data_IF_570626021213
#
_entry.id   IF_570626021213
#
_cell.length_a   1.000
_cell.length_b   1.000
_cell.length_c   1.000
_cell.angle_alpha   90.00
_cell.angle_beta   90.00
_cell.angle_gamma   90.00
#
_symmetry.space_group_name_H-M   'P 1'
#
loop_
_entity.id
_entity.type
_entity.pdbx_description
1 polymer ?
#
# COMPACT_ATOMS: atom_id res chain seq x y z
N UNK A 1 -7.54 25.26 -2.16
CA UNK A 1 -6.43 24.19 -2.85
C UNK A 1 -6.23 22.91 -3.08
N UNK A 2 -6.03 22.44 -3.79
CA UNK A 2 -5.83 20.79 -3.64
C UNK A 2 -4.98 20.74 -4.67
N UNK A 3 -3.82 19.54 -4.44
CA UNK A 3 -2.92 19.01 -4.73
C UNK A 3 -2.02 17.90 -4.77
N UNK A 4 -2.85 16.29 -5.32
CA UNK A 4 -1.57 15.35 -6.01
C UNK A 4 -0.38 15.21 -5.67
N UNK A 5 0.56 15.20 -5.12
CA UNK A 5 2.05 14.47 -5.49
C UNK A 5 1.76 12.76 -4.81
N UNK A 6 2.98 12.06 -6.10
CA UNK A 6 3.32 10.91 -5.90
C UNK A 6 4.89 10.75 -5.95
N UNK A 7 5.54 10.14 -4.70
CA UNK A 7 6.65 10.06 -4.63
C UNK A 7 7.03 8.38 -4.64
N UNK A 8 8.06 7.64 -4.35
CA UNK A 8 8.39 7.05 -4.05
C UNK A 8 8.90 6.75 -2.62
N UNK A 9 8.42 5.90 -2.24
CA UNK A 9 9.17 5.77 -0.72
C UNK A 9 8.09 4.62 0.32
N UNK A 10 8.35 4.48 1.89
CA UNK A 10 7.12 3.94 2.64
C UNK A 10 6.53 5.44 3.10
N UNK A 11 5.20 4.80 3.32
CA UNK A 11 4.13 5.57 3.82
C UNK A 11 5.00 6.33 5.15
N UNK A 12 5.37 5.44 6.44
CA UNK A 12 5.77 5.65 7.44
C UNK A 12 7.16 7.28 7.27
N UNK A 13 8.03 6.81 6.13
CA UNK A 13 9.07 7.75 6.33
C UNK A 13 8.65 8.94 6.10
N UNK A 14 7.60 9.06 5.02
CA UNK A 14 6.59 9.97 4.20
C UNK A 14 5.88 11.24 5.50
N UNK A 15 5.33 10.29 6.30
CA UNK A 15 4.15 10.66 7.47
C UNK A 15 5.25 11.45 8.76
N UNK A 16 6.68 11.04 9.02
CA UNK A 16 7.28 11.61 9.81
C UNK A 16 7.78 12.55 9.41
N UNK A 17 8.67 12.63 7.69
CA UNK A 17 8.85 13.69 7.12
C UNK A 17 8.27 14.93 6.80
N UNK A 18 6.75 14.59 6.71
CA UNK A 18 5.64 15.64 6.85
C UNK A 18 5.48 16.55 8.22
N UNK A 19 5.81 15.60 9.11
CA UNK A 19 5.60 16.05 10.47
C UNK A 19 6.45 16.92 10.68
N UNK A 20 7.77 16.88 10.52
CA UNK A 20 9.12 17.37 10.80
C UNK A 20 9.25 18.72 9.48
N UNK A 21 8.47 18.60 8.42
CA UNK A 21 8.61 19.99 7.70
C UNK A 21 7.16 20.74 8.34
N UNK A 22 6.33 20.18 8.69
CA UNK A 22 5.35 20.86 9.50
C UNK A 22 5.96 21.82 10.59
N UNK A 23 6.71 21.11 11.43
CA UNK A 23 7.28 21.45 12.38
C UNK A 23 8.48 22.86 12.31
N UNK A 24 9.05 22.28 11.16
CA UNK A 24 10.04 23.46 9.93
C UNK A 24 9.43 24.64 9.79
N UNK A 25 8.18 24.28 9.07
CA UNK A 25 7.14 25.74 8.78
C UNK A 25 6.71 26.45 10.19
N UNK A 26 6.56 26.20 11.08
CA UNK A 26 6.16 26.62 12.12
C UNK A 26 4.71 26.45 12.22
N UNK A 27 4.28 25.36 11.66
CA UNK A 27 3.18 24.97 11.44
C UNK A 27 2.75 23.76 12.43
N UNK A 28 1.53 24.42 13.87
CA UNK A 28 1.24 23.55 14.92
C UNK A 28 0.11 22.24 13.92
N UNK A 29 0.13 21.13 14.26
CA UNK A 29 -0.70 19.82 13.59
C UNK A 29 -1.42 19.08 14.60
N UNK A 30 -1.97 18.14 13.90
CA UNK A 30 -2.63 17.10 14.53
C UNK A 30 -2.94 15.96 13.63
N UNK A 31 -2.83 14.68 14.17
CA UNK A 31 -2.79 13.65 13.75
C UNK A 31 -3.64 12.88 13.62
N UNK A 32 -4.63 12.20 12.42
CA UNK A 32 -5.64 11.56 12.66
C UNK A 32 -5.37 10.09 12.69
N UNK A 33 -5.31 9.07 13.49
CA UNK A 33 -5.14 8.04 13.68
C UNK A 33 -6.18 6.99 13.88
N UNK A 34 -7.13 7.44 12.89
CA UNK A 34 -8.09 6.62 11.90
C UNK A 34 -7.97 6.16 10.89
N UNK A 35 -7.22 7.51 10.18
CA UNK A 35 -6.73 7.66 8.61
C UNK A 35 -5.67 8.17 8.67
N UNK A 36 -4.67 7.58 8.25
CA UNK A 36 -3.39 8.37 7.92
C UNK A 36 -3.30 10.15 7.26
N UNK A 37 -3.67 11.00 7.88
CA UNK A 37 -3.56 11.81 7.64
C UNK A 37 -3.15 13.20 8.70
N UNK A 38 -2.56 14.58 8.28
CA UNK A 38 -1.94 15.17 9.14
C UNK A 38 -2.76 16.45 9.16
N UNK A 39 -3.44 17.16 9.88
CA UNK A 39 -4.06 18.49 9.91
C UNK A 39 -3.03 19.71 10.27
N UNK A 40 -2.68 20.76 10.27
CA UNK A 40 -2.06 21.38 10.34
C UNK A 40 -2.59 23.39 10.25
N UNK A 41 -1.85 23.84 11.04
CA UNK A 41 -3.00 25.20 11.04
C UNK A 41 -1.28 26.42 11.24
N UNK A 42 -1.46 26.76 9.99
CA UNK A 42 -0.48 28.25 10.23
C UNK A 42 -0.96 29.60 10.80
N UNK A 43 -0.44 30.25 11.34
CA UNK A 43 -1.18 31.62 11.71
C UNK A 43 -1.46 32.81 10.75
N UNK A 44 -0.70 32.94 9.79
CA UNK A 44 -1.14 34.21 8.49
C UNK A 44 -1.25 33.43 7.38
N UNK A 45 -0.93 32.00 6.81
CA UNK A 45 -1.37 30.99 5.61
C UNK A 45 -2.66 30.33 5.69
N UNK A 46 -2.99 29.98 6.88
CA UNK A 46 -4.01 29.39 7.01
C UNK A 46 -3.77 27.89 7.03
N UNK A 47 -4.94 27.01 6.71
CA UNK A 47 -4.35 25.47 7.33
C UNK A 47 -4.21 24.72 6.25
N UNK A 48 -3.37 23.52 6.43
CA UNK A 48 -2.80 22.95 5.57
C UNK A 48 -3.40 21.20 6.05
N UNK A 49 -4.04 20.48 4.78
CA UNK A 49 -4.45 19.23 5.48
C UNK A 49 -3.28 17.96 4.48
N UNK A 50 -3.03 17.16 4.61
CA UNK A 50 -2.08 16.28 3.92
C UNK A 50 -2.78 14.67 4.31
N UNK A 51 -3.35 14.38 3.61
CA UNK A 51 -3.95 12.69 3.46
C UNK A 51 -3.15 11.90 2.99
N UNK A 52 -2.64 10.72 3.48
CA UNK A 52 -1.73 9.74 3.02
C UNK A 52 -2.72 8.93 2.38
N UNK A 53 -2.40 8.66 1.07
CA UNK A 53 -3.58 7.31 0.04
C UNK A 53 -2.15 6.64 0.05
N UNK A 54 -2.35 5.36 0.27
CA UNK A 54 -1.28 4.49 -0.20
C UNK A 54 -1.87 3.40 -1.30
N UNK A 55 -0.53 4.10 -2.25
CA UNK A 55 -0.95 3.43 -3.91
C UNK A 55 -0.37 2.13 -3.36
N UNK A 56 -0.73 1.52 -5.20
CA UNK A 56 -0.66 -0.17 -4.41
C UNK A 56 0.42 -0.40 -5.45
N UNK A 57 1.81 0.31 -5.18
CA UNK A 57 2.94 0.11 -6.04
C UNK A 57 4.12 0.21 -5.40
N UNK A 58 4.16 0.50 -3.73
CA UNK A 58 5.34 0.94 -2.88
C UNK A 58 6.03 2.79 -3.52
N UNK A 59 4.87 3.44 -3.92
CA UNK A 59 4.69 4.40 -3.66
C UNK A 59 3.98 4.67 -2.61
N UNK A 60 4.39 6.09 -2.31
CA UNK A 60 3.29 7.06 -1.73
C UNK A 60 2.60 8.30 -1.91
N UNK A 61 1.40 8.33 -1.81
CA UNK A 61 0.59 9.29 -2.70
C UNK A 61 -0.11 10.49 -1.89
N UNK A 62 0.59 11.87 -1.58
CA UNK A 62 0.35 12.76 -0.71
C UNK A 62 -1.05 13.16 -1.45
N UNK A 63 -2.04 13.59 -0.69
CA UNK A 63 -3.76 14.87 -1.45
C UNK A 63 -3.38 15.95 -0.38
N UNK A 64 -2.68 17.16 -0.66
CA UNK A 64 -2.74 18.21 0.33
C UNK A 64 -3.58 19.24 -0.11
N UNK A 65 -4.28 19.32 0.55
CA UNK A 65 -5.29 20.41 0.36
C UNK A 65 -5.06 21.55 1.69
N UNK A 66 -4.99 22.78 1.37
CA UNK A 66 -4.50 24.26 1.63
C UNK A 66 -5.56 25.32 1.27
N UNK A 67 -5.21 26.19 2.21
CA UNK A 67 -6.19 27.51 2.28
C UNK A 67 -5.56 28.28 0.95
N UNK A 68 -3.85 28.56 1.79
CA UNK A 68 -3.40 29.62 1.00
C UNK A 68 -1.92 28.16 -0.13
N UNK A 69 -1.84 29.16 -1.52
CA UNK A 69 -0.86 27.77 -2.27
C UNK A 69 0.74 27.96 -1.52
N UNK A 70 0.89 28.73 -1.26
CA UNK A 70 2.37 28.89 -0.39
C UNK A 70 3.11 28.17 0.28
N UNK A 71 1.64 27.42 1.42
CA UNK A 71 2.08 26.44 1.97
C UNK A 71 2.34 25.40 0.86
N UNK A 72 1.83 24.65 -0.09
CA UNK A 72 2.38 23.73 -0.55
C UNK A 72 3.78 23.76 -0.87
N UNK A 73 3.83 25.58 -1.47
CA UNK A 73 5.55 25.45 -2.02
C UNK A 73 6.64 25.40 -0.87
N UNK A 74 6.12 25.93 0.54
CA UNK A 74 6.58 25.92 1.63
C UNK A 74 7.27 24.48 1.53
N UNK A 75 5.89 23.61 2.17
CA UNK A 75 5.48 21.96 2.50
C UNK A 75 7.00 21.43 1.51
N UNK A 76 6.77 21.41 0.24
CA UNK A 76 7.29 20.94 -0.41
C UNK A 76 9.04 20.81 -0.60
N UNK A 77 9.80 22.22 -0.06
CA UNK A 77 10.72 22.43 0.22
C UNK A 77 11.18 21.88 1.26
N UNK A 78 10.45 21.59 2.40
CA UNK A 78 10.66 21.31 3.72
C UNK A 78 10.91 19.91 3.82
N UNK A 79 9.70 19.35 3.12
CA UNK A 79 10.03 17.60 3.24
C UNK A 79 10.93 16.70 2.25
N UNK A 80 11.34 17.11 1.30
CA UNK A 80 12.40 16.32 0.70
C UNK A 80 13.44 16.18 0.76
N UNK A 81 14.16 17.34 2.05
CA UNK A 81 15.47 16.95 3.07
C UNK A 81 15.13 15.74 3.67
N UNK A 82 13.99 16.03 4.97
CA UNK A 82 13.90 15.49 5.65
C UNK A 82 13.73 13.72 5.47
N UNK A 83 13.18 13.13 4.34
CA UNK A 83 12.83 12.50 3.78
C UNK A 83 13.97 11.79 3.68
N UNK A 84 14.95 12.64 2.70
CA UNK A 84 16.12 11.96 2.55
C UNK A 84 16.95 12.10 3.59
N UNK A 85 16.80 12.13 5.10
CA UNK A 85 17.43 12.04 6.25
C UNK A 85 16.81 10.84 6.74
N UNK A 86 15.41 10.52 7.01
CA UNK A 86 14.90 9.50 7.21
C UNK A 86 15.21 8.53 6.50
N UNK A 87 14.98 8.45 5.45
CA UNK A 87 15.47 7.41 5.14
C UNK A 87 16.85 6.70 4.43
N UNK A 88 17.56 7.77 4.32
CA UNK A 88 19.05 7.38 5.30
C UNK A 88 19.43 6.34 6.60
N UNK A 89 18.98 7.26 7.14
CA UNK A 89 18.58 6.43 8.98
C UNK A 89 18.16 5.07 8.49
N UNK A 90 16.76 4.84 8.28
CA UNK A 90 16.04 3.81 7.99
C UNK A 90 16.74 2.37 7.37
N UNK A 91 17.43 2.72 6.08
CA UNK A 91 19.01 2.08 5.21
C UNK A 91 20.23 1.56 6.16
N UNK A 92 20.35 2.46 7.04
CA UNK A 92 21.60 2.15 7.93
C UNK A 92 20.74 1.42 9.12
N UNK A 93 19.88 1.66 9.80
CA UNK A 93 19.51 0.63 10.97
C UNK A 93 19.15 -0.66 10.15
N UNK A 94 18.44 -0.90 9.04
CA UNK A 94 19.17 -2.38 8.98
C UNK A 94 20.04 -3.00 8.25
N UNK A 95 20.89 -2.08 7.60
CA UNK A 95 22.06 -2.64 7.24
C UNK A 95 22.97 -3.18 8.98
N UNK A 96 22.58 -2.27 10.21
CA UNK A 96 23.37 -2.29 11.64
C UNK A 96 22.45 -3.60 11.87
N UNK A 97 20.97 -4.27 11.92
CA UNK A 97 20.17 -5.27 12.38
C UNK A 97 20.92 -6.47 11.84
N UNK A 98 21.54 -6.08 10.37
CA UNK A 98 22.23 -7.51 9.53
C UNK A 98 23.59 -8.16 10.43
N UNK A 99 24.06 -7.36 11.13
CA UNK A 99 25.45 -7.40 11.26
C UNK A 99 25.13 -7.98 12.79
N UNK A 100 24.14 -7.51 14.07
CA UNK A 100 24.13 -7.32 15.19
C UNK A 100 23.28 -9.19 15.62
N UNK A 101 23.24 -9.40 15.04
CA UNK A 101 22.34 -11.00 15.19
C UNK A 101 23.67 -12.27 15.90
N UNK A 102 23.04 -12.00 17.44
CA UNK A 102 24.32 -12.64 18.36
C UNK A 102 23.86 -14.31 18.19
N UNK A 103 24.47 -15.25 18.06
CA UNK A 103 25.03 -16.85 17.84
C UNK A 103 23.85 -17.13 19.14
N UNK A 104 23.11 -17.19 19.52
CA UNK A 104 22.06 -17.53 20.28
C UNK A 104 22.40 -18.91 21.05
N UNK A 105 22.78 -19.11 22.08
CA UNK A 105 23.12 -20.38 22.90
C UNK A 105 22.18 -21.07 23.04
N UNK A 106 21.70 -22.44 22.88
CA UNK A 106 20.64 -23.32 23.43
C UNK A 106 20.07 -22.98 24.34
N UNK A 107 18.53 -22.61 24.33
CA UNK A 107 17.74 -22.19 25.56
C UNK A 107 17.98 -23.74 26.49
N UNK A 108 18.44 -23.22 27.99
CA UNK A 108 18.11 -23.85 29.18
C UNK A 108 16.62 -23.86 29.03
N UNK A 109 15.63 -25.18 29.36
CA UNK A 109 14.42 -24.85 29.97
C UNK A 109 14.76 -24.37 31.47
N UNK A 110 14.10 -23.24 31.91
CA UNK A 110 13.38 -22.73 33.23
C UNK A 110 12.52 -23.38 33.43
N UNK A 111 12.85 -24.22 34.59
CA UNK A 111 12.17 -24.95 35.65
C UNK A 111 11.08 -23.66 36.24
N UNK A 112 9.62 -24.03 35.65
CA UNK A 112 8.56 -22.79 37.06
C UNK A 112 8.30 -23.30 38.54
N UNK A 113 8.97 -22.76 39.36
CA UNK A 113 8.40 -22.74 40.49
C UNK A 113 7.12 -22.96 40.95
N UNK A 114 6.48 -23.60 41.29
CA UNK A 114 4.96 -23.76 42.53
C UNK A 114 5.28 -22.87 43.51
N UNK A 115 4.98 -22.24 43.84
CA UNK A 115 4.65 -21.16 45.69
C UNK A 115 3.65 -20.72 45.69
N UNK A 116 2.87 -21.52 46.88
CA UNK A 116 1.49 -21.31 47.18
C UNK A 116 0.59 -20.00 47.44
N UNK A 117 -0.65 -19.50 47.44
CA UNK A 117 -1.20 -18.36 47.42
C UNK A 117 -1.23 -18.62 49.15
N UNK A 118 -1.28 -17.75 49.87
CA UNK A 118 -1.36 -17.13 51.28
C UNK A 118 -2.75 -16.16 51.28
N UNK A 119 -3.86 -16.17 51.68
CA UNK A 119 -5.22 -15.28 51.69
C UNK A 119 -5.10 -14.37 53.08
N UNK A 120 -4.82 -13.39 53.13
CA UNK A 120 -5.31 -12.32 54.25
C UNK A 120 -6.61 -11.26 54.05
N UNK A 121 -7.13 -11.52 54.58
CA UNK A 121 -8.01 -10.88 54.71
C UNK A 121 -8.04 -9.07 55.34
N UNK A 122 -8.62 -7.81 54.57
CA UNK A 122 -8.63 -7.14 55.81
C UNK A 122 -9.91 -6.34 55.48
N UNK A 123 -10.75 -6.45 56.42
CA UNK A 123 -12.10 -5.85 56.36
C UNK A 123 -12.26 -4.03 56.29
N UNK A 124 -12.72 -3.12 55.94
CA UNK A 124 -12.95 -2.00 56.47
C UNK A 124 -14.80 -1.42 56.34
N UNK A 125 -15.26 -0.85 56.98
CA UNK A 125 -16.85 -1.14 57.39
C UNK A 125 -17.27 -0.04 56.58
N UNK A 126 -18.54 0.11 56.42
CA UNK A 126 -18.97 1.72 55.44
C UNK A 126 -20.40 1.52 56.26
N UNK A 127 -21.28 2.40 57.09
CA UNK A 127 -21.91 3.11 57.51
C UNK A 127 -22.13 4.27 58.55
N UNK A 128 -22.85 4.80 57.88
CA UNK A 128 -23.74 6.54 58.90
C UNK A 128 -22.73 7.42 58.40
N UNK A 129 -24.06 8.69 57.51
CA UNK A 129 -24.92 9.29 58.03
C UNK A 129 -25.58 10.19 58.80
N UNK A 130 -26.32 11.22 58.78
CA UNK A 130 -27.06 12.69 59.18
C UNK A 130 -25.76 13.66 59.28
N UNK A 131 -26.16 14.96 59.15
CA UNK A 131 -27.24 15.76 58.45
C UNK A 131 -26.96 17.59 58.62
N UNK A 132 -28.01 18.10 57.85
CA UNK A 132 -28.18 19.56 58.61
C UNK A 132 -27.73 20.86 57.20
N UNK A 133 -28.77 21.00 56.43
CA UNK A 133 -29.41 22.42 57.03
C UNK A 133 -28.57 23.96 57.39
N UNK A 134 -29.44 25.27 56.86
CA UNK A 134 -29.18 25.52 55.42
C UNK A 134 -28.72 27.54 55.05
N UNK A 135 -28.79 27.95 54.01
CA UNK A 135 -29.62 29.34 53.80
C UNK A 135 -28.13 30.38 53.76
N UNK A 136 -28.45 31.50 52.89
CA UNK A 136 -29.50 32.11 52.62
C UNK A 136 -29.87 32.50 50.97
N UNK A 137 -31.16 32.68 50.50
CA UNK A 137 -31.29 33.54 49.27
C UNK A 137 -31.82 34.66 49.26
N UNK A 138 -31.35 35.61 48.50
CA UNK A 138 -32.35 37.02 48.52
C UNK A 138 -32.59 37.28 47.02
N UNK A 139 -33.58 37.82 46.70
CA UNK A 139 -34.77 37.80 46.03
C UNK A 139 -34.50 38.90 44.94
N UNK A 140 -34.84 39.48 43.87
CA UNK A 140 -36.05 40.45 43.69
C UNK A 140 -36.27 41.00 42.15
N UNK A 141 -38.29 40.75 41.97
CA UNK A 141 -38.64 41.30 40.69
C UNK A 141 -38.32 40.61 39.12
N UNK A 142 -38.84 40.17 38.29
CA UNK A 142 -40.83 40.68 38.24
C UNK A 142 -40.88 41.67 37.60
N UNK A 143 -41.19 41.71 35.95
CA UNK A 143 -42.37 42.35 35.31
C UNK A 143 -42.60 41.64 33.99
N UNK A 144 -43.79 41.60 34.11
CA UNK A 144 -44.65 41.23 33.11
C UNK A 144 -45.58 41.92 32.04
N UNK A 145 -45.74 41.22 30.73
CA UNK A 145 -46.45 42.24 29.51
C UNK A 145 -46.16 40.66 28.32
N UNK A 146 -46.80 40.25 27.85
CA UNK A 146 -48.81 39.96 27.81
C UNK A 146 -49.30 40.37 26.45
N UNK A 147 -49.62 39.95 25.39
CA UNK A 147 -50.06 40.35 23.95
C UNK A 147 -49.58 40.64 22.70
N UNK A 148 -49.93 40.54 21.40
CA UNK A 148 -50.97 40.09 21.14
C UNK A 148 -51.12 38.71 19.66
N UNK A 149 -51.90 38.56 19.51
CA UNK A 149 -52.20 37.36 17.98
C UNK A 149 -52.39 38.07 16.61
N UNK A 150 -53.00 37.30 15.98
CA UNK A 150 -53.48 37.67 14.23
C UNK A 150 -51.77 37.45 13.68
N UNK A 151 -52.13 36.26 12.49
CA UNK A 151 -52.60 36.62 11.22
C UNK A 151 -52.31 37.46 10.30
N UNK A 152 -51.66 37.12 9.08
CA UNK A 152 -52.34 36.62 7.90
C UNK A 152 -51.30 35.73 7.05
N UNK A 153 -51.92 34.47 6.51
CA UNK A 153 -52.40 34.18 5.33
C UNK A 153 -51.84 35.25 4.17
N UNK A 154 -50.44 34.35 3.54
CA UNK A 154 -50.85 34.19 2.32
C UNK A 154 -50.49 33.03 1.17
N UNK A 155 -50.94 31.87 0.57
CA UNK A 155 -50.61 31.17 -0.28
C UNK A 155 -49.84 31.50 -1.84
N UNK A 156 -48.56 30.89 -2.23
CA UNK A 156 -48.74 30.74 -3.77
C UNK A 156 -47.89 29.13 -3.88
N UNK A 157 -48.48 29.07 -5.44
CA UNK A 157 -48.61 27.52 -5.70
C UNK A 157 -47.54 27.38 -7.22
N UNK A 158 -47.63 26.09 -7.50
CA UNK A 158 -46.73 25.71 -8.59
C UNK A 158 -45.72 26.19 -9.37
N UNK A 159 -44.92 25.16 -9.93
CA UNK A 159 -44.81 23.91 -10.49
C UNK A 159 -43.56 22.94 -10.06
N UNK A 160 -44.08 21.65 -9.20
CA UNK A 160 -43.14 20.30 -9.68
C UNK A 160 -43.42 20.57 -11.45
N UNK A 161 -41.83 20.93 -12.30
CA UNK A 161 -41.92 20.53 -13.66
C UNK A 161 -40.64 18.78 -13.68
N UNK A 162 -41.56 18.21 -14.87
CA UNK A 162 -41.17 16.80 -14.86
C UNK A 162 -39.42 16.34 -14.86
N UNK A 163 -39.56 15.44 -14.85
CA UNK A 163 -38.12 14.49 -15.10
C UNK A 163 -37.78 14.31 -16.50
N UNK A 164 -36.97 15.47 -16.82
CA UNK A 164 -35.94 15.08 -17.89
C UNK A 164 -34.80 13.56 -18.10
N UNK A 165 -34.80 12.80 -18.83
CA UNK A 165 -34.23 12.21 -18.29
C UNK A 165 -32.58 12.18 -18.70
N UNK A 166 -31.42 12.70 -18.12
CA UNK A 166 -30.41 13.25 -18.39
C UNK A 166 -29.88 12.27 -19.39
N UNK A 167 -29.64 12.34 -20.65
CA UNK A 167 -28.65 11.33 -21.66
C UNK A 167 -27.03 11.53 -21.67
N UNK A 168 -26.56 10.50 -20.25
CA UNK A 168 -25.14 10.69 -20.35
C UNK A 168 -24.18 10.62 -22.04
N UNK A 169 -24.43 11.58 -22.57
CA UNK A 169 -23.69 11.14 -23.78
C UNK A 169 -21.77 10.82 -23.26
N UNK A 170 -21.60 9.37 -23.03
CA UNK A 170 -20.26 8.74 -22.85
C UNK A 170 -19.67 9.61 -23.95
N UNK A 171 -18.53 10.83 -23.70
CA UNK A 171 -17.60 10.95 -24.36
C UNK A 171 -16.61 10.14 -24.45
N UNK A 172 -17.05 8.82 -25.26
CA UNK A 172 -16.08 7.36 -25.68
C UNK A 172 -14.65 8.15 -26.26
N UNK A 173 -13.69 8.01 -25.84
CA UNK A 173 -12.14 8.39 -27.17
C UNK A 173 -12.33 7.72 -27.94
N UNK A 174 -12.44 7.82 -29.21
CA UNK A 174 -11.73 7.70 -30.46
C UNK A 174 -10.51 7.24 -30.80
N UNK A 175 -10.40 5.96 -31.43
CA UNK A 175 -9.15 6.01 -32.02
C UNK A 175 -9.16 5.09 -33.49
N UNK A 176 -8.59 5.79 -34.50
CA UNK A 176 -8.09 5.07 -35.91
C UNK A 176 -7.49 3.83 -35.76
N UNK A 177 -8.60 2.91 -36.47
CA UNK A 177 -7.79 1.82 -36.76
C UNK A 177 -6.65 1.50 -37.48
N UNK A 178 -5.73 0.86 -37.14
CA UNK A 178 -4.03 0.83 -37.78
C UNK A 178 -4.04 0.01 -39.13
N UNK A 179 -5.53 -0.21 -39.68
CA UNK A 179 -5.54 -1.07 -40.70
C UNK A 179 -6.39 -0.82 -41.71
N UNK A 180 -7.26 0.06 -41.60
CA UNK A 180 -8.21 0.16 -42.51
C UNK A 180 -9.05 2.13 -42.33
N UNK A 181 -8.29 2.57 -40.93
CA UNK A 181 -8.60 3.98 -40.60
C UNK A 181 -9.68 4.16 -39.94
N UNK A 182 -10.74 3.48 -40.10
CA UNK A 182 -12.03 3.04 -39.66
C UNK A 182 -12.17 3.80 -37.98
N UNK A 183 -12.43 4.27 -37.60
CA UNK A 183 -13.38 4.84 -36.01
C UNK A 183 -13.89 4.01 -35.32
N UNK A 184 -12.98 3.64 -34.28
CA UNK A 184 -13.07 3.36 -33.18
C UNK A 184 -13.30 3.49 -31.40
N UNK A 185 -14.13 2.59 -30.64
CA UNK A 185 -14.15 3.13 -29.34
C UNK A 185 -12.73 2.43 -28.91
N UNK A 186 -12.21 3.47 -28.10
CA UNK A 186 -10.73 2.24 -27.52
C UNK A 186 -10.70 1.48 -27.05
N UNK A 187 -11.98 0.97 -26.30
CA UNK A 187 -12.90 -0.52 -26.05
C UNK A 187 -12.38 -1.49 -26.96
N UNK A 188 -12.81 -1.33 -27.94
CA UNK A 188 -12.79 -2.39 -29.00
C UNK A 188 -11.40 -2.83 -29.55
N UNK A 189 -10.94 -4.26 -29.03
CA UNK A 189 -9.73 -4.71 -28.58
C UNK A 189 -10.33 -5.49 -30.40
N UNK A 190 -11.07 -5.66 -31.35
CA UNK A 190 -11.34 -5.91 -32.84
C UNK A 190 -12.07 -4.97 -33.72
N UNK A 191 -11.26 -4.34 -34.77
CA UNK A 191 -12.36 -3.48 -35.42
C UNK A 191 -13.10 -4.37 -36.19
N UNK A 192 -14.24 -3.81 -36.54
CA UNK A 192 -15.89 -4.09 -36.80
C UNK A 192 -15.54 -4.11 -38.11
N UNK A 193 -15.15 -3.02 -39.15
CA UNK A 193 -15.02 -3.19 -40.35
C UNK A 193 -14.01 -3.97 -41.22
N UNK A 194 -12.89 -4.21 -40.67
CA UNK A 194 -11.86 -5.22 -41.28
C UNK A 194 -11.55 -6.33 -40.21
N UNK A 195 -11.97 -6.80 -38.93
CA UNK A 195 -11.81 -8.28 -38.55
C UNK A 195 -10.36 -8.07 -37.56
N UNK A 196 -9.59 -6.92 -37.72
CA UNK A 196 -8.20 -6.96 -37.34
C UNK A 196 -7.92 -6.66 -36.11
N UNK A 197 -7.85 -7.42 -35.17
CA UNK A 197 -7.50 -7.36 -33.86
C UNK A 197 -6.49 -6.16 -33.39
N UNK A 198 -7.22 -4.98 -33.02
CA UNK A 198 -5.63 -3.74 -32.54
C UNK A 198 -5.16 -3.66 -31.01
N UNK A 199 -4.33 -4.71 -31.03
CA UNK A 199 -3.21 -4.67 -30.30
C UNK A 199 -2.26 -4.02 -29.94
N UNK A 200 -1.93 -3.24 -28.30
CA UNK A 200 -1.27 -2.59 -28.40
C UNK A 200 0.87 -3.12 -28.02
N UNK A 201 1.08 -3.62 -30.12
CA UNK A 201 2.07 -4.19 -30.01
C UNK A 201 3.41 -3.56 -30.30
N UNK A 202 3.28 -2.69 -29.08
CA UNK A 202 4.59 -1.51 -29.35
C UNK A 202 5.55 -2.29 -28.09
N UNK A 203 5.00 -2.67 -26.50
CA UNK A 203 5.88 -2.94 -25.62
C UNK A 203 6.54 -4.35 -25.59
N UNK A 204 5.95 -5.56 -26.81
CA UNK A 204 6.63 -6.47 -26.60
C UNK A 204 7.59 -6.83 -27.26
N UNK A 205 8.00 -6.20 -28.25
CA UNK A 205 8.99 -6.34 -29.08
C UNK A 205 10.46 -5.74 -28.32
N UNK A 206 10.33 -5.01 -27.67
CA UNK A 206 11.69 -4.37 -26.90
C UNK A 206 12.14 -5.20 -25.57
N UNK A 207 11.08 -6.04 -24.79
CA UNK A 207 11.32 -7.18 -24.26
C UNK A 207 11.95 -8.30 -24.52
N UNK A 208 11.41 -9.16 -25.81
CA UNK A 208 12.48 -10.06 -26.16
C UNK A 208 13.90 -9.26 -26.87
N UNK A 209 14.01 -8.59 -27.79
CA UNK A 209 15.08 -7.85 -28.15
C UNK A 209 15.94 -7.64 -27.10
N UNK A 210 15.62 -7.23 -25.73
CA UNK A 210 16.44 -6.58 -24.56
C UNK A 210 16.95 -8.37 -24.01
N UNK A 211 16.38 -9.17 -23.67
CA UNK A 211 16.35 -10.55 -23.16
C UNK A 211 17.65 -11.09 -23.95
N UNK A 212 17.44 -11.01 -25.25
CA UNK A 212 18.59 -11.81 -26.45
C UNK A 212 19.80 -11.37 -26.00
N UNK A 213 19.90 -9.84 -26.11
CA UNK A 213 21.19 -8.90 -25.95
C UNK A 213 21.71 -9.17 -24.51
N UNK A 214 20.83 -9.28 -23.18
CA UNK A 214 21.79 -9.14 -22.16
C UNK A 214 22.62 -10.80 -22.23
N UNK A 215 21.09 -11.86 -22.60
CA UNK A 215 21.66 -13.66 -22.61
C UNK A 215 23.07 -13.50 -23.64
N UNK A 216 23.32 -13.03 -24.70
CA UNK A 216 24.67 -12.86 -25.50
C UNK A 216 25.35 -12.22 -24.89
N UNK A 217 25.53 -11.11 -24.23
CA UNK A 217 26.59 -10.42 -23.21
C UNK A 217 26.95 -11.05 -22.52
N UNK A 218 26.28 -11.76 -21.54
CA UNK A 218 26.67 -12.81 -20.59
C UNK A 218 27.69 -14.01 -21.02
N UNK A 219 26.52 -14.78 -22.01
CA UNK A 219 27.77 -15.40 -22.75
C UNK A 219 28.64 -15.64 -23.72
N UNK A 220 28.89 -14.27 -23.81
CA UNK A 220 29.85 -13.90 -24.89
C UNK A 220 31.60 -13.60 -23.52
N UNK A 221 30.79 -13.18 -22.39
CA UNK A 221 31.79 -12.28 -20.96
C UNK A 221 32.55 -14.09 -20.41
N UNK A 222 31.49 -14.91 -20.77
CA UNK A 222 32.02 -16.25 -20.02
C UNK A 222 32.83 -17.27 -20.63
N UNK A 223 32.11 -16.84 -21.71
CA UNK A 223 33.25 -17.95 -23.06
C UNK A 223 34.46 -17.40 -23.34
N UNK A 224 34.63 -16.21 -23.21
CA UNK A 224 35.90 -15.11 -23.40
C UNK A 224 37.23 -15.89 -22.00
N UNK A 225 36.37 -16.15 -20.79
CA UNK A 225 37.30 -16.57 -19.64
C UNK A 225 37.83 -18.08 -19.54
N UNK A 226 37.08 -19.08 -20.35
CA UNK A 226 37.28 -20.68 -20.69
C UNK A 226 38.14 -20.52 -21.50
N UNK A 227 38.45 -19.69 -22.41
CA UNK A 227 39.31 -20.15 -23.78
C UNK A 227 40.82 -19.42 -23.46
N UNK A 228 41.57 -19.16 -22.63
CA UNK A 228 42.67 -18.60 -22.72
C UNK A 228 43.53 -19.32 -21.28
N UNK A 229 43.19 -20.40 -20.88
CA UNK A 229 44.21 -20.92 -20.15
C UNK A 229 44.90 -23.03 -20.44
N UNK A 230 45.66 -22.83 -20.45
CA UNK A 230 46.57 -23.60 -20.33
C UNK A 230 47.04 -24.88 -21.26
N UNK A 231 47.90 -25.27 -22.05
CA UNK A 231 48.21 -26.30 -22.80
C UNK A 231 48.68 -27.40 -21.32
N UNK A 232 48.73 -28.61 -21.73
CA UNK A 232 48.96 -29.70 -21.25
C UNK A 232 48.50 -31.22 -21.40
N UNK A 233 48.92 -32.23 -21.74
CA UNK A 233 48.63 -33.57 -22.46
C UNK A 233 48.10 -34.30 -21.26
N UNK A 234 47.42 -35.45 -21.13
CA UNK A 234 47.48 -36.27 -21.02
C UNK A 234 45.95 -37.57 -21.04
N UNK A 235 46.14 -38.38 -22.20
CA UNK A 235 45.17 -39.26 -22.19
C UNK A 235 44.15 -40.30 -21.27
N UNK A 236 42.36 -39.57 -21.48
CA UNK A 236 42.17 -40.97 -21.57
C UNK A 236 41.57 -42.09 -20.67
N UNK A 237 39.96 -42.05 -20.10
CA UNK A 237 39.14 -43.02 -19.90
C UNK A 237 37.69 -43.12 -19.99
N UNK A 238 36.96 -43.14 -20.94
CA UNK A 238 35.31 -43.18 -20.96
C UNK A 238 34.95 -44.69 -20.17
N UNK A 239 33.39 -44.50 -19.61
CA UNK A 239 32.53 -44.09 -20.57
C UNK A 239 31.43 -43.73 -20.07
N UNK A 240 30.61 -43.11 -20.71
CA UNK A 240 28.90 -43.42 -21.11
C UNK A 240 27.84 -42.41 -19.53
N UNK A 241 27.32 -41.38 -19.86
CA UNK A 241 26.34 -40.92 -18.87
C UNK A 241 25.41 -40.39 -20.05
N UNK A 242 24.31 -41.66 -20.20
CA UNK A 242 23.21 -41.36 -20.91
C UNK A 242 22.74 -39.31 -20.70
N UNK A 243 21.72 -38.90 -21.54
CA UNK A 243 21.03 -37.69 -21.50
C UNK A 243 19.79 -37.75 -20.56
N UNK A 244 20.03 -36.49 -20.40
CA UNK A 244 19.21 -35.82 -19.27
C UNK A 244 18.69 -34.88 -19.36
N UNK A 245 17.25 -34.69 -20.29
CA UNK A 245 15.90 -34.54 -20.26
C UNK A 245 16.47 -33.28 -18.99
N UNK A 246 16.01 -31.94 -18.98
CA UNK A 246 16.14 -30.92 -18.61
C UNK A 246 15.04 -30.87 -17.62
N UNK A 247 15.05 -31.45 -16.70
CA UNK A 247 13.70 -31.79 -15.61
C UNK A 247 13.46 -30.37 -15.18
N UNK A 248 12.45 -29.63 -15.24
CA UNK A 248 11.91 -28.53 -13.82
C UNK A 248 12.29 -29.24 -12.97
N UNK A 249 13.17 -28.52 -12.24
CA UNK A 249 12.97 -28.85 -10.43
C UNK A 249 12.01 -28.52 -10.16
N UNK A 250 11.08 -28.88 -10.00
CA UNK A 250 9.46 -28.98 -8.80
C UNK A 250 10.40 -28.76 -7.37
N UNK A 251 10.29 -27.75 -6.71
CA UNK A 251 10.77 -27.97 -5.22
C UNK A 251 9.84 -29.11 -4.45
N UNK A 252 10.78 -29.80 -4.03
CA UNK A 252 10.31 -31.08 -3.36
C UNK A 252 9.06 -30.36 -2.16
N UNK A 253 8.38 -30.93 -1.38
CA UNK A 253 6.79 -30.62 -0.51
C UNK A 253 7.63 -29.77 0.80
N UNK A 254 8.60 -29.11 0.68
CA UNK A 254 7.98 -27.87 1.81
C UNK A 254 6.73 -27.30 1.49
N UNK A 255 6.06 -27.37 2.37
CA UNK A 255 4.16 -26.75 2.23
C UNK A 255 4.41 -25.39 2.04
N UNK A 256 6.19 -24.68 2.59
CA UNK A 256 6.08 -23.34 2.77
C UNK A 256 6.85 -22.58 1.78
N UNK A 257 6.58 -21.09 1.57
CA UNK A 257 6.86 -20.59 0.98
C UNK A 257 8.70 -20.10 0.88
N UNK A 258 9.49 -20.09 0.03
CA UNK A 258 11.21 -19.70 0.17
C UNK A 258 11.09 -18.14 -0.21
N UNK A 259 12.33 -17.39 0.32
CA UNK A 259 12.46 -16.39 -0.11
C UNK A 259 12.83 -16.53 -1.61
N UNK A 260 13.83 -17.51 -1.85
CA UNK A 260 14.01 -17.54 -3.82
C UNK A 260 12.78 -17.71 -4.55
N UNK A 261 11.35 -18.21 -4.35
CA UNK A 261 10.26 -18.12 -4.65
C UNK A 261 9.31 -16.87 -4.59
N UNK A 262 9.77 -16.20 -3.54
CA UNK A 262 9.11 -14.78 -3.37
C UNK A 262 10.12 -13.42 -4.33
N UNK A 263 11.19 -13.91 -4.81
CA UNK A 263 11.69 -13.00 -5.35
C UNK A 263 11.40 -13.50 -6.64
N UNK A 264 10.65 -14.36 -7.11
CA UNK A 264 10.30 -14.28 -8.63
C UNK A 264 9.19 -13.49 -8.82
N UNK A 265 8.01 -13.52 -7.88
CA UNK A 265 6.93 -12.67 -7.59
C UNK A 265 7.08 -11.01 -8.24
N UNK A 266 6.63 -11.00 -9.47
CA UNK A 266 6.44 -9.33 -9.72
C UNK A 266 5.28 -9.07 -10.05
N UNK A 267 5.10 -7.32 -10.15
CA UNK A 267 4.38 -6.74 -10.44
C UNK A 267 3.53 -6.58 -11.40
N UNK A 268 2.20 -7.03 -11.72
CA UNK A 268 1.36 -7.45 -13.75
C UNK A 268 1.66 -8.93 -13.72
N UNK A 269 1.84 -9.39 -12.29
CA UNK A 269 1.81 -11.41 -12.45
C UNK A 269 0.27 -11.71 -11.98
N UNK A 270 0.07 -12.40 -12.81
CA UNK A 270 -1.47 -13.35 -12.15
C UNK A 270 -1.78 -13.89 -10.91
N UNK A 271 -2.60 -14.04 -10.36
CA UNK A 271 -3.26 -15.11 -8.84
C UNK A 271 -2.45 -16.91 -8.94
N UNK A 272 -2.86 -17.20 -10.45
CA UNK A 272 -2.21 -18.03 -10.93
C UNK A 272 -0.96 -18.37 -11.26
N UNK A 273 -0.22 -17.22 -11.44
CA UNK A 273 1.15 -16.92 -11.42
C UNK A 273 2.22 -17.35 -10.43
N UNK A 274 1.64 -16.94 -9.76
CA UNK A 274 1.78 -16.64 -8.42
C UNK A 274 1.67 -17.81 -7.05
N UNK A 275 0.70 -18.68 -7.38
CA UNK A 275 0.30 -20.18 -6.94
C UNK A 275 0.98 -21.04 -8.00
N UNK A 276 1.65 -20.86 -9.08
CA UNK A 276 2.35 -21.60 -9.87
C UNK A 276 3.93 -21.43 -9.09
N UNK A 277 4.30 -20.08 -8.82
CA UNK A 277 5.97 -20.12 -8.32
C UNK A 277 5.51 -20.39 -6.70
N UNK A 278 4.24 -20.84 -5.63
CA UNK A 278 4.61 -20.90 -4.83
C UNK A 278 4.02 -22.45 -4.63
N UNK A 279 3.92 -22.96 -5.74
CA UNK A 279 3.08 -24.43 -5.71
C UNK A 279 1.81 -24.56 -4.81
N UNK A 280 1.08 -23.56 -3.88
CA UNK A 280 -0.05 -23.81 -3.62
C UNK A 280 -0.78 -22.68 -3.35
N UNK A 281 -2.14 -22.57 -3.26
CA UNK A 281 -3.18 -21.44 -3.09
C UNK A 281 -2.80 -21.01 -1.81
N UNK A 282 -3.16 -19.44 -1.71
CA UNK A 282 -2.93 -18.53 -0.72
C UNK A 282 -4.32 -18.41 0.11
N UNK A 283 -4.04 -18.40 1.79
CA UNK A 283 -5.22 -18.04 1.99
C UNK A 283 -5.80 -17.03 1.82
N UNK A 284 -7.06 -16.30 1.96
CA UNK A 284 -7.56 -15.19 1.58
C UNK A 284 -7.49 -14.07 3.25
N UNK A 285 -6.47 -13.14 3.29
CA UNK A 285 -6.75 -12.36 4.60
C UNK A 285 -7.47 -10.80 4.42
N UNK A 286 -7.80 -10.78 3.16
CA UNK A 286 -8.83 -9.32 3.56
C UNK A 286 -9.56 -9.23 1.75
N UNK A 287 -10.47 -8.49 1.76
CA UNK A 287 -10.91 -8.20 0.34
C UNK A 287 -11.43 -6.80 0.62
N UNK A 288 -11.90 -6.17 -0.75
CA UNK A 288 -12.44 -5.07 -0.79
C UNK A 288 -12.86 -4.36 -2.11
N UNK A 289 -13.55 -3.78 -2.66
CA UNK A 289 -14.06 -3.20 -3.65
C UNK A 289 -14.31 -1.76 -3.52
N UNK A 290 -13.63 -0.93 -4.71
CA UNK A 290 -13.70 0.56 -4.63
C UNK A 290 -13.84 0.89 -6.30
N UNK A 291 -14.07 2.19 -6.79
CA UNK A 291 -13.98 2.80 -7.57
C UNK A 291 -12.88 3.11 -8.22
N UNK A 292 -12.40 3.37 -9.80
CA UNK A 292 -11.30 3.32 -10.19
C UNK A 292 -11.77 4.79 -10.75
N UNK A 293 -10.91 5.43 -11.35
CA UNK A 293 -10.88 7.02 -11.93
C UNK A 293 -12.15 6.50 -13.26
N UNK A 294 -11.71 5.72 -13.36
CA UNK A 294 -13.52 5.38 -14.89
C UNK A 294 -14.59 5.29 -14.06
N UNK A 295 -14.75 4.83 -12.80
CA UNK A 295 -16.13 4.59 -12.41
C UNK A 295 -16.29 2.84 -12.06
N UNK A 296 -15.16 2.45 -12.53
CA UNK A 296 -15.25 0.64 -12.74
C UNK A 296 -15.03 -0.17 -12.03
N UNK A 297 -15.82 -1.04 -10.73
CA UNK A 297 -15.58 -1.58 -9.72
C UNK A 297 -13.77 -2.80 -9.91
N UNK A 298 -13.25 -2.11 -8.75
CA UNK A 298 -11.85 -3.00 -8.73
C UNK A 298 -11.64 -4.21 -7.38
N UNK A 299 -12.01 -4.64 -7.49
CA UNK A 299 -11.11 -5.54 -6.45
C UNK A 299 -9.68 -5.50 -5.87
N UNK A 300 -9.62 -5.25 -4.91
CA UNK A 300 -8.25 -5.11 -3.82
C UNK A 300 -8.55 -6.84 -3.22
N UNK A 301 -7.37 -7.83 -3.29
CA UNK A 301 -7.78 -8.87 -2.24
C UNK A 301 -6.24 -9.16 -1.67
N UNK A 302 -5.78 -9.33 -0.42
CA UNK A 302 -4.47 -9.95 -0.20
C UNK A 302 -4.60 -11.05 0.55
N UNK A 303 -3.66 -11.90 0.01
CA UNK A 303 -3.24 -13.11 0.19
C UNK A 303 -2.34 -12.96 0.98
N UNK A 304 -2.46 -14.34 1.75
CA UNK A 304 -1.03 -14.35 2.79
C UNK A 304 -0.60 -15.79 2.37
N UNK A 305 0.50 -16.35 2.50
CA UNK A 305 1.31 -17.40 2.96
C UNK A 305 2.18 -17.79 3.77
N UNK A 306 2.21 -18.74 4.47
CA UNK A 306 2.80 -19.13 5.26
C UNK A 306 4.97 -19.11 4.77
N UNK A 307 5.94 -18.75 5.70
CA UNK A 307 7.33 -19.11 4.78
C UNK A 307 7.88 -20.02 5.27
N UNK A 308 8.97 -20.16 4.87
CA UNK A 308 10.01 -21.08 5.35
C UNK A 308 11.08 -20.22 5.86
N UNK A 309 11.82 -20.20 6.89
CA UNK A 309 12.31 -19.56 7.28
C UNK A 309 12.48 -19.12 9.29
N UNK A 310 12.50 -18.12 9.37
CA UNK A 310 11.76 -17.80 11.01
C UNK A 310 10.70 -17.93 11.27
N UNK A 311 10.54 -18.00 12.88
CA UNK A 311 9.56 -18.47 13.20
C UNK A 311 8.14 -17.15 13.37
N UNK A 312 6.89 -17.70 12.26
CA UNK A 312 5.93 -16.95 11.98
C UNK A 312 6.52 -16.36 10.12
N UNK A 313 7.48 -16.61 10.24
CA UNK A 313 7.58 -16.43 8.45
C UNK A 313 6.86 -16.43 8.00
N UNK A 314 6.21 -15.36 7.02
CA UNK A 314 5.47 -14.92 5.66
C UNK A 314 5.74 -14.62 4.44
N UNK A 315 4.44 -14.95 3.19
CA UNK A 315 4.53 -13.77 2.64
C UNK A 315 3.10 -13.52 2.29
N UNK A 316 2.78 -12.31 2.38
CA UNK A 316 1.49 -11.31 1.54
C UNK A 316 1.70 -11.27 0.10
N UNK A 317 0.67 -11.27 -0.52
CA UNK A 317 0.90 -10.66 -1.94
C UNK A 317 -0.44 -10.18 -1.89
N UNK A 318 -0.46 -8.44 -2.32
CA UNK A 318 -1.88 -7.79 -3.05
C UNK A 318 -1.82 -7.96 -4.27
N UNK A 319 -3.78 -8.11 -4.84
CA UNK A 319 -3.74 -8.17 -6.26
C UNK A 319 -5.19 -7.10 -6.47
N UNK A 320 -4.85 -6.53 -7.25
CA UNK A 320 -5.78 -5.73 -7.83
C UNK A 320 -6.81 -6.17 -9.33
N UNK A 321 -7.73 -6.40 -9.08
CA UNK A 321 -8.78 -7.03 -9.90
C UNK A 321 -8.37 -8.53 -9.96
N UNK A 322 -6.80 -8.97 -10.85
CA UNK A 322 -6.29 -10.28 -10.69
C UNK A 322 -4.73 -9.97 -10.84
N UNK A 323 -4.24 -9.03 -10.77
CA UNK A 323 -2.76 -8.89 -10.66
C UNK A 323 -2.14 -8.40 -10.04
N UNK A 324 -1.38 -9.01 -9.03
CA UNK A 324 0.19 -8.48 -7.98
C UNK A 324 0.30 -6.56 -8.57
N UNK A 325 0.19 -6.49 -7.01
CA UNK A 325 0.26 -4.89 -7.30
C UNK A 325 1.11 -4.51 -6.18
N UNK A 326 1.42 -5.33 -5.07
CA UNK A 326 2.06 -5.01 -3.99
C UNK A 326 2.49 -6.33 -2.98
N UNK A 327 3.46 -6.63 -2.89
CA UNK A 327 4.07 -7.69 -2.02
C UNK A 327 5.14 -7.43 -0.56
N UNK A 328 4.94 -8.14 0.32
CA UNK A 328 5.53 -7.88 1.56
C UNK A 328 5.77 -9.70 1.90
N UNK A 329 6.78 -9.68 3.00
CA UNK A 329 7.50 -10.61 3.23
C UNK A 329 8.37 -10.70 4.77
N UNK A 330 8.02 -11.64 5.67
CA UNK A 330 8.90 -11.59 7.06
C UNK A 330 9.51 -12.64 7.11
N UNK A 331 10.61 -12.91 7.69
CA UNK A 331 11.45 -13.93 7.88
C UNK A 331 11.48 -15.29 7.07
N UNK A 332 11.24 -14.49 6.05
CA UNK A 332 11.62 -15.63 4.52
C UNK A 332 13.46 -16.36 4.43
N UNK A 333 13.70 -17.34 4.01
CA UNK A 333 15.05 -17.78 3.65
C UNK A 333 14.86 -18.72 2.50
#
# INVERSE_FOLDING_TARGET
MKQALTASGSLSIWFDSAKEALNKMGISYRVNEQEPSIIGQHGEMGSIQIDFKIPVEGKTRMEITVQNPELINGFKRAVAPEYKALSAMAVKQKETELVAAPDLPPHQEEEQPTGPVESEDTETEVLGATDETPQPVENREEVTEVLDQSEEEQTDIIPEEETAPIIIEKTSKERRCKACGAILDVQDKVCPECGKKQGNGGLIAIIAVGAVIIVGAIGFMLYTFVFSGQRSNTSTNTPTTTTPSTTVTQPTTTSLVTNAQFEQVQNGMTYADVVGIFGRDGTLLSESTFKDEGGNDVQLKIYYWEGQGEAGANASVSFQGDIVVTKSSYGLQ
#
